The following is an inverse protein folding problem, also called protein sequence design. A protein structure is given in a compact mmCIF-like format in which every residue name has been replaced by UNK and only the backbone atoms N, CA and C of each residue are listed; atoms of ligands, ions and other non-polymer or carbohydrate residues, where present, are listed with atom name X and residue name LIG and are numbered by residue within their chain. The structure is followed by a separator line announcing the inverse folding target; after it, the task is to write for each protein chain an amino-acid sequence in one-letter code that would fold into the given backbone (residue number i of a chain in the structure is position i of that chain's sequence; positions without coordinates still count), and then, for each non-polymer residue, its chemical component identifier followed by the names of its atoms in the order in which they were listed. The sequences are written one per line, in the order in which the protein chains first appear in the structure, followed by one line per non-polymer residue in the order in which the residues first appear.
data_IF_233834260212
#
_entry.id   IF_233834260212
#
_cell.length_a   1.000
_cell.length_b   1.000
_cell.length_c   1.000
_cell.angle_alpha   90.00
_cell.angle_beta   90.00
_cell.angle_gamma   90.00
#
_symmetry.space_group_name_H-M   'P 1'
#
loop_
_entity.id
_entity.type
_entity.pdbx_description
1 polymer ?
#
# COMPACT_ATOMS: atom_id res chain seq x y z
N UNK A 1 -22.14 -22.92 16.92
CA UNK A 1 -21.97 -21.42 16.87
C UNK A 1 -21.33 -20.66 18.13
N UNK A 2 -20.33 -20.79 18.87
CA UNK A 2 -19.62 -20.06 20.08
C UNK A 2 -18.26 -19.06 19.06
N UNK A 3 -18.58 -17.66 19.53
CA UNK A 3 -17.39 -16.76 19.02
C UNK A 3 -16.47 -16.71 20.16
N UNK A 4 -15.80 -17.45 19.10
CA UNK A 4 -13.81 -17.44 20.27
C UNK A 4 -13.14 -16.09 19.25
N UNK A 5 -13.49 -15.55 21.00
CA UNK A 5 -12.47 -14.24 20.72
C UNK A 5 -10.99 -14.35 19.90
N UNK A 6 -10.68 -13.44 19.14
CA UNK A 6 -9.87 -13.27 18.33
C UNK A 6 -8.46 -13.49 19.64
N UNK A 7 -7.52 -13.68 19.69
CA UNK A 7 -6.20 -14.13 20.48
C UNK A 7 -5.93 -12.27 20.72
N UNK A 8 -5.36 -12.13 22.19
CA UNK A 8 -5.12 -10.91 22.21
C UNK A 8 -4.23 -10.19 22.03
N UNK A 9 -4.15 -9.88 20.64
CA UNK A 9 -2.92 -9.25 19.57
C UNK A 9 -3.00 -7.90 20.69
N UNK A 10 -1.88 -8.20 21.56
CA UNK A 10 -1.03 -7.18 22.72
C UNK A 10 -1.26 -5.87 21.58
N UNK A 11 -2.55 -4.86 21.96
CA UNK A 11 -1.88 -3.97 21.62
C UNK A 11 -0.97 -2.96 22.27
N UNK A 12 0.08 -2.99 22.90
CA UNK A 12 1.08 -2.17 22.80
C UNK A 12 0.36 -0.65 22.15
N UNK A 13 -0.23 -0.46 22.82
CA UNK A 13 -0.80 1.11 22.48
C UNK A 13 0.69 1.54 23.42
N UNK A 14 1.58 1.85 22.69
CA UNK A 14 2.58 2.66 22.57
C UNK A 14 2.17 4.19 23.30
N UNK A 15 1.75 4.29 24.18
CA UNK A 15 1.85 5.96 24.97
C UNK A 15 2.85 6.42 24.24
N UNK A 16 3.45 6.75 22.93
CA UNK A 16 4.34 8.01 22.75
C UNK A 16 4.44 8.79 23.67
N UNK A 17 5.71 8.68 25.03
CA UNK A 17 5.70 9.52 26.00
C UNK A 17 5.67 10.73 24.85
N UNK A 18 4.88 11.93 25.66
CA UNK A 18 4.56 13.21 24.73
C UNK A 18 5.72 13.84 25.32
N UNK A 19 7.10 13.81 24.20
CA UNK A 19 8.10 14.04 24.48
C UNK A 19 7.91 15.64 24.53
N UNK A 20 8.67 16.90 24.77
CA UNK A 20 7.76 17.95 25.24
C UNK A 20 8.85 18.87 23.98
N UNK A 21 7.98 18.65 22.58
CA UNK A 21 8.70 19.27 21.51
C UNK A 21 8.18 18.50 20.40
N UNK A 22 8.32 19.32 19.22
CA UNK A 22 8.54 18.85 17.67
C UNK A 22 9.14 16.96 17.72
N UNK A 23 8.24 16.21 16.96
CA UNK A 23 8.80 14.96 16.87
C UNK A 23 10.04 15.19 15.32
N UNK A 24 11.24 14.25 15.61
CA UNK A 24 12.54 13.92 15.14
C UNK A 24 12.82 12.84 14.13
N UNK A 25 11.40 11.77 14.51
CA UNK A 25 11.53 10.22 13.95
C UNK A 25 10.80 10.23 13.39
N UNK A 26 10.53 9.28 12.32
CA UNK A 26 9.77 8.77 11.63
C UNK A 26 8.82 7.97 12.35
N UNK A 27 7.36 8.54 12.13
CA UNK A 27 6.34 7.02 12.78
C UNK A 27 6.49 6.01 11.91
N UNK A 28 5.96 5.01 12.67
CA UNK A 28 6.66 3.70 12.55
C UNK A 28 5.02 2.93 12.02
N UNK A 29 3.84 3.36 12.03
CA UNK A 29 2.55 2.55 11.97
C UNK A 29 1.39 3.71 11.32
N UNK A 30 0.41 3.61 10.63
CA UNK A 30 -0.29 4.12 10.62
C UNK A 30 -1.49 4.53 11.27
N UNK A 31 -2.31 5.49 11.59
CA UNK A 31 -3.60 5.13 12.63
C UNK A 31 -4.52 3.90 12.24
N UNK A 32 -5.40 3.80 13.15
CA UNK A 32 -6.19 2.72 13.19
C UNK A 32 -7.55 2.75 12.16
N UNK A 33 -7.58 3.90 11.86
CA UNK A 33 -8.49 4.55 10.87
C UNK A 33 -8.31 4.19 9.32
N UNK A 34 -6.60 4.22 9.09
CA UNK A 34 -5.86 4.10 7.63
C UNK A 34 -6.29 2.41 7.39
N UNK A 35 -6.56 2.58 6.53
CA UNK A 35 -7.33 1.53 5.71
C UNK A 35 -7.14 1.44 4.53
N UNK A 36 -6.28 0.62 3.98
CA UNK A 36 -5.86 0.32 2.62
C UNK A 36 -6.69 -0.29 1.96
N UNK A 37 -6.84 0.16 0.49
CA UNK A 37 -8.37 -0.38 -0.58
C UNK A 37 -7.74 -1.98 -0.64
N UNK A 38 -9.00 -2.73 -0.18
CA UNK A 38 -9.12 -3.88 -0.58
C UNK A 38 -8.69 -4.14 -2.00
N UNK A 39 -7.92 -5.31 -2.02
CA UNK A 39 -7.57 -5.60 -3.39
C UNK A 39 -8.11 -6.43 -4.49
N UNK A 40 -8.47 -6.14 -5.63
CA UNK A 40 -9.45 -6.64 -6.62
C UNK A 40 -9.15 -8.36 -6.83
N UNK A 41 -10.20 -8.83 -6.56
CA UNK A 41 -9.74 -10.85 -6.78
C UNK A 41 -9.29 -10.71 -8.49
N UNK A 42 -8.54 -11.55 -8.95
CA UNK A 42 -7.72 -12.05 -9.97
C UNK A 42 -8.92 -12.69 -10.62
N UNK A 43 -9.43 -12.44 -11.76
CA UNK A 43 -10.43 -13.43 -12.74
C UNK A 43 -9.56 -14.10 -13.11
N UNK A 44 -10.26 -15.25 -13.33
CA UNK A 44 -9.30 -16.43 -14.24
C UNK A 44 -8.58 -16.49 -14.98
N UNK A 45 -8.56 -15.49 -16.18
CA UNK A 45 -7.24 -15.32 -17.23
C UNK A 45 -6.50 -14.55 -16.25
N UNK A 46 -6.37 -13.73 -15.36
CA UNK A 46 -5.43 -12.87 -14.74
C UNK A 46 -4.60 -14.15 -13.83
N UNK A 47 -5.24 -14.30 -13.17
CA UNK A 47 -5.14 -16.11 -11.82
C UNK A 47 -3.89 -16.87 -13.01
N UNK A 48 -5.02 -17.45 -14.64
CA UNK A 48 -3.68 -17.85 -15.61
C UNK A 48 -2.57 -17.07 -16.29
N UNK A 49 -2.88 -16.04 -15.91
CA UNK A 49 -1.45 -14.66 -16.75
C UNK A 49 -0.23 -14.75 -15.46
N UNK A 50 -0.92 -14.99 -14.35
CA UNK A 50 0.35 -15.00 -12.83
C UNK A 50 0.85 -16.35 -12.65
N UNK A 51 0.02 -17.28 -12.92
CA UNK A 51 0.23 -18.72 -13.01
C UNK A 51 1.55 -18.89 -13.70
N UNK A 52 1.37 -18.25 -14.75
CA UNK A 52 2.29 -18.55 -16.36
C UNK A 52 3.75 -17.78 -15.49
N UNK A 53 3.30 -16.36 -14.94
CA UNK A 53 4.78 -15.70 -15.19
C UNK A 53 5.32 -16.00 -13.90
N UNK A 54 4.62 -16.99 -12.83
CA UNK A 54 5.46 -17.69 -11.50
C UNK A 54 5.78 -18.47 -12.05
N UNK A 55 6.00 -19.35 -12.88
CA UNK A 55 6.45 -20.47 -13.75
C UNK A 55 7.74 -19.92 -14.25
N UNK A 56 7.99 -18.69 -15.26
CA UNK A 56 8.76 -18.40 -16.05
C UNK A 56 9.88 -17.98 -15.06
N UNK A 57 9.37 -17.24 -13.51
CA UNK A 57 10.31 -16.44 -12.99
C UNK A 57 10.95 -17.83 -12.08
N UNK A 58 10.64 -18.74 -11.69
CA UNK A 58 10.86 -19.60 -11.35
C UNK A 58 12.02 -20.56 -11.94
N UNK A 59 11.60 -20.44 -13.30
CA UNK A 59 12.61 -20.93 -14.28
C UNK A 59 14.21 -20.29 -14.91
N UNK A 60 13.98 -18.83 -14.33
CA UNK A 60 14.85 -18.47 -14.46
C UNK A 60 16.45 -18.93 -13.87
N UNK A 61 17.38 -19.78 -15.27
CA UNK A 61 18.54 -19.68 -14.68
C UNK A 61 19.54 -18.44 -14.50
N UNK A 62 19.75 -17.80 -15.09
CA UNK A 62 20.28 -16.99 -15.34
C UNK A 62 19.61 -15.36 -15.24
N UNK A 63 20.25 -14.19 -14.08
CA UNK A 63 20.13 -12.94 -15.26
C UNK A 63 21.16 -12.40 -15.66
N UNK A 64 20.72 -11.15 -16.60
CA UNK A 64 22.30 -10.50 -17.40
C UNK A 64 22.46 -9.59 -16.38
N UNK A 65 23.65 -8.93 -16.90
CA UNK A 65 23.80 -7.46 -16.40
C UNK A 65 25.42 -6.55 -17.71
N UNK A 66 24.66 -5.81 -17.61
CA UNK A 66 25.92 -5.40 -18.65
C UNK A 66 27.28 -4.67 -17.58
N UNK A 67 27.50 -5.34 -16.32
CA UNK A 67 28.56 -4.61 -15.34
C UNK A 67 29.12 -5.83 -15.28
N UNK A 68 28.89 -6.82 -15.28
CA UNK A 68 29.54 -8.13 -15.19
C UNK A 68 29.21 -8.79 -13.92
N UNK A 69 28.15 -8.53 -13.54
CA UNK A 69 27.18 -9.07 -12.57
C UNK A 69 26.20 -10.37 -12.85
N UNK A 70 26.41 -10.95 -13.60
CA UNK A 70 25.39 -11.86 -14.83
C UNK A 70 25.55 -13.48 -13.95
N UNK A 71 24.40 -14.10 -13.43
CA UNK A 71 24.32 -15.03 -12.92
C UNK A 71 23.24 -15.66 -12.15
N UNK A 72 22.79 -16.25 -11.22
CA UNK A 72 21.59 -17.27 -10.67
C UNK A 72 20.41 -16.01 -10.19
N UNK A 73 19.54 -15.94 -9.43
CA UNK A 73 19.25 -14.85 -8.45
C UNK A 73 19.62 -15.80 -7.27
N UNK A 74 19.90 -14.63 -6.94
CA UNK A 74 20.26 -14.45 -5.73
C UNK A 74 19.03 -14.63 -4.01
N UNK A 75 19.40 -14.77 -2.96
CA UNK A 75 18.05 -14.78 -2.59
C UNK A 75 17.34 -13.62 -2.13
N UNK A 76 18.06 -12.35 -1.89
CA UNK A 76 17.54 -11.57 -2.07
C UNK A 76 16.66 -10.86 -3.01
N UNK A 77 17.08 -11.45 -4.52
CA UNK A 77 16.07 -11.16 -5.20
C UNK A 77 15.22 -12.28 -5.57
N UNK A 78 15.33 -13.29 -4.90
CA UNK A 78 14.12 -14.28 -4.84
C UNK A 78 12.82 -13.36 -3.92
N UNK A 79 13.45 -13.05 -3.00
CA UNK A 79 12.77 -12.22 -1.68
C UNK A 79 11.86 -11.19 -2.11
N UNK A 80 12.67 -10.06 -3.32
CA UNK A 80 11.84 -9.34 -3.58
C UNK A 80 10.89 -9.96 -4.68
N UNK A 81 10.81 -10.86 -5.71
CA UNK A 81 9.86 -11.16 -6.68
C UNK A 81 8.61 -12.05 -6.03
N UNK A 82 8.12 -10.83 -5.32
CA UNK A 82 6.89 -11.75 -4.15
C UNK A 82 5.48 -12.16 -5.36
N UNK A 83 4.83 -12.72 -4.92
CA UNK A 83 3.34 -11.90 -5.42
C UNK A 83 3.11 -10.90 -6.11
N UNK A 84 3.02 -9.96 -5.18
CA UNK A 84 2.35 -8.37 -5.42
C UNK A 84 3.79 -7.83 -6.68
N UNK A 85 4.82 -8.34 -6.75
CA UNK A 85 5.92 -7.53 -7.48
C UNK A 85 5.31 -8.35 -8.80
N UNK A 86 5.30 -9.71 -8.89
CA UNK A 86 4.80 -10.13 -10.46
C UNK A 86 3.14 -9.54 -10.80
N UNK A 87 2.46 -9.46 -9.86
CA UNK A 87 1.74 -8.38 -10.03
C UNK A 87 1.52 -6.78 -10.35
N UNK A 88 2.36 -6.66 -10.10
CA UNK A 88 2.75 -5.10 -10.59
C UNK A 88 2.95 -5.04 -11.67
N UNK A 89 3.74 -5.87 -12.09
CA UNK A 89 4.19 -5.94 -13.31
C UNK A 89 3.56 -6.14 -14.49
N UNK A 90 2.32 -7.16 -14.16
CA UNK A 90 1.19 -7.55 -14.97
C UNK A 90 0.10 -6.63 -14.99
N UNK A 91 0.04 -5.93 -14.01
CA UNK A 91 -0.92 -4.61 -14.09
C UNK A 91 0.02 -3.28 -15.12
N UNK A 92 0.99 -3.33 -14.78
CA UNK A 92 1.93 -2.36 -15.60
C UNK A 92 2.14 -2.75 -17.34
N UNK A 93 1.82 -3.86 -17.56
CA UNK A 93 1.83 -4.05 -19.14
C UNK A 93 0.69 -4.74 -19.79
N UNK A 94 -0.23 -4.30 -18.74
CA UNK A 94 -1.70 -4.21 -19.32
C UNK A 94 -2.51 -5.92 -19.66
N UNK A 95 -1.42 -6.56 -18.54
CA UNK A 95 -1.73 -8.20 -18.27
C UNK A 95 -1.16 -8.87 -19.91
N UNK A 96 -0.72 -8.20 -20.30
CA UNK A 96 0.57 -8.63 -21.54
C UNK A 96 1.91 -9.54 -20.84
N UNK A 97 1.85 -10.81 -20.60
CA UNK A 97 2.56 -11.68 -19.74
C UNK A 97 4.15 -11.66 -19.76
N UNK A 98 4.00 -11.91 -21.37
CA UNK A 98 5.45 -11.88 -21.67
C UNK A 98 6.24 -10.33 -21.75
N UNK A 99 5.55 -9.66 -22.10
CA UNK A 99 6.03 -8.11 -21.84
C UNK A 99 6.41 -7.70 -20.12
N UNK A 100 5.40 -8.48 -19.52
CA UNK A 100 5.52 -8.50 -17.87
C UNK A 100 6.89 -9.19 -17.83
N UNK A 101 7.07 -9.97 -17.96
CA UNK A 101 8.57 -11.43 -17.72
C UNK A 101 9.29 -10.52 -18.18
N UNK A 102 9.73 -10.04 -19.28
CA UNK A 102 11.13 -9.01 -19.95
C UNK A 102 11.06 -7.82 -19.01
N UNK A 103 10.10 -6.93 -19.04
CA UNK A 103 10.49 -5.81 -17.94
C UNK A 103 10.73 -6.40 -16.60
N UNK A 104 10.36 -7.59 -15.93
CA UNK A 104 10.63 -7.94 -14.75
C UNK A 104 12.08 -7.95 -14.51
N UNK A 105 12.25 -9.01 -15.48
CA UNK A 105 13.96 -9.38 -15.77
C UNK A 105 14.90 -8.11 -16.52
N UNK A 106 14.84 -7.08 -16.77
CA UNK A 106 15.17 -6.30 -17.09
C UNK A 106 15.47 -5.39 -15.81
N UNK A 107 14.69 -5.40 -15.05
CA UNK A 107 14.88 -4.58 -13.80
C UNK A 107 15.17 -5.26 -12.62
N UNK A 108 15.77 -6.57 -12.54
CA UNK A 108 16.55 -7.06 -11.71
C UNK A 108 17.93 -6.99 -12.59
N UNK A 109 18.16 -7.39 -13.52
CA UNK A 109 19.26 -6.97 -13.84
C UNK A 109 19.70 -5.31 -13.69
N UNK A 110 18.44 -4.47 -14.05
CA UNK A 110 18.97 -2.85 -13.71
C UNK A 110 19.25 -2.43 -12.02
N UNK A 111 18.71 -3.43 -11.53
CA UNK A 111 19.35 -3.17 -9.49
C UNK A 111 20.16 -3.82 -9.62
N UNK A 112 20.72 -4.82 -10.03
CA UNK A 112 22.27 -5.81 -9.85
C UNK A 112 23.48 -4.02 -11.04
N UNK A 113 22.94 -3.60 -11.53
CA UNK A 113 24.02 -2.92 -12.52
C UNK A 113 23.88 -1.28 -12.08
N UNK A 114 23.37 -0.86 -11.47
CA UNK A 114 22.72 0.41 -10.55
C UNK A 114 23.26 0.67 -9.68
N UNK A 115 23.37 -0.73 -9.32
CA UNK A 115 23.70 -1.11 -7.60
C UNK A 115 23.15 -0.90 -6.36
N UNK A 116 21.83 -1.07 -6.61
CA UNK A 116 20.37 -0.78 -5.58
C UNK A 116 21.00 -1.14 -3.90
N UNK A 117 21.51 -2.72 -4.06
CA UNK A 117 21.42 -3.27 -2.85
C UNK A 117 22.89 -2.83 -2.15
N UNK A 118 23.80 -2.20 -2.78
CA UNK A 118 25.25 -1.56 -2.63
C UNK A 118 24.83 -0.01 -1.76
N UNK A 119 23.85 0.35 -2.41
CA UNK A 119 23.52 2.38 -1.67
C UNK A 119 23.68 2.06 -0.27
N UNK A 120 24.50 2.66 0.33
CA UNK A 120 24.83 2.48 2.28
C UNK A 120 24.21 4.11 2.73
N UNK A 121 23.38 3.65 3.36
CA UNK A 121 23.32 5.32 4.17
C UNK A 121 24.01 6.26 4.88
N UNK A 122 25.60 5.53 4.67
CA UNK A 122 26.87 6.76 4.51
C UNK A 122 27.14 7.27 3.27
N UNK A 123 26.72 6.73 2.71
CA UNK A 123 27.11 7.31 1.32
C UNK A 123 26.21 8.39 0.71
N UNK A 124 24.77 8.18 0.77
CA UNK A 124 23.52 9.11 0.90
C UNK A 124 23.06 9.95 1.83
N UNK A 125 23.56 9.43 3.33
CA UNK A 125 23.54 11.22 4.24
C UNK A 125 23.78 12.47 4.17
N UNK A 126 24.85 13.03 2.65
CA UNK A 126 25.09 14.48 2.33
C UNK A 126 23.71 14.72 1.55
N UNK A 127 23.30 13.65 1.16
CA UNK A 127 22.12 14.41 -0.11
C UNK A 127 20.92 14.62 0.88
N UNK A 128 20.88 14.31 1.84
CA UNK A 128 19.57 14.70 3.00
C UNK A 128 19.86 15.28 4.30
N UNK A 129 21.02 15.57 4.41
CA UNK A 129 21.32 16.65 5.74
C UNK A 129 20.03 17.62 5.94
N UNK A 130 20.10 18.52 4.80
CA UNK A 130 18.83 19.24 4.70
C UNK A 130 17.15 19.25 4.97
N UNK A 131 17.10 17.66 4.94
CA UNK A 131 15.55 16.95 4.67
C UNK A 131 14.58 17.20 3.41
N UNK A 132 15.65 17.21 2.43
CA UNK A 132 14.67 17.55 1.28
C UNK A 132 14.25 16.36 0.73
N UNK A 133 14.04 15.14 1.32
CA UNK A 133 13.47 14.31 1.21
C UNK A 133 12.87 13.40 2.50
N UNK A 134 11.85 13.48 3.16
CA UNK A 134 11.19 13.19 4.29
C UNK A 134 10.19 12.11 4.16
N UNK A 135 10.35 11.31 4.92
CA UNK A 135 9.32 9.62 5.16
C UNK A 135 9.35 9.87 6.64
N UNK A 136 7.34 9.94 6.69
CA UNK A 136 6.93 10.35 7.56
C UNK A 136 5.79 10.49 7.95
N UNK A 137 4.62 9.40 8.45
CA UNK A 137 3.54 9.37 8.33
C UNK A 137 2.76 8.43 7.45
N UNK A 138 1.40 8.37 6.96
CA UNK A 138 0.64 7.11 6.61
C UNK A 138 -0.78 7.93 6.06
N UNK A 139 -0.80 8.23 4.40
CA UNK A 139 -2.40 8.15 4.36
C UNK A 139 -3.47 7.66 4.61
N UNK A 140 -4.81 8.12 4.65
CA UNK A 140 -5.86 7.71 4.95
C UNK A 140 -6.08 5.87 4.53
N UNK A 141 -5.63 5.92 3.41
CA UNK A 141 -5.15 4.46 2.64
C UNK A 141 -4.12 3.74 3.16
N UNK A 142 -3.29 3.71 4.37
CA UNK A 142 -2.34 3.43 4.62
C UNK A 142 -1.07 3.68 4.23
N UNK A 143 -0.87 4.07 2.92
CA UNK A 143 0.28 4.93 1.85
C UNK A 143 1.53 5.52 2.85
N UNK A 144 2.67 4.69 3.03
CA UNK A 144 3.38 5.63 3.43
C UNK A 144 3.73 7.03 2.74
N UNK A 145 3.88 8.30 3.70
CA UNK A 145 4.20 9.46 2.88
C UNK A 145 5.52 10.07 2.93
N UNK A 146 5.85 10.01 1.48
CA UNK A 146 7.20 10.51 1.05
C UNK A 146 6.47 11.93 0.44
N UNK A 147 7.72 12.76 1.46
CA UNK A 147 7.27 14.23 1.38
C UNK A 147 8.98 14.43 0.80
N UNK A 148 8.97 15.66 -0.65
CA UNK A 148 9.63 16.08 -1.49
C UNK A 148 9.70 17.21 -1.40
N UNK A 149 10.81 17.69 -0.79
CA UNK A 149 11.06 19.48 -0.69
C UNK A 149 12.16 20.46 -1.42
N UNK A 150 11.81 20.67 -2.84
CA UNK A 150 12.79 20.92 -3.64
C UNK A 150 13.59 22.14 -3.30
N UNK A 151 12.83 22.82 -2.94
CA UNK A 151 13.84 24.18 -1.75
C UNK A 151 14.53 24.11 -1.17
N UNK A 152 14.58 22.91 -0.27
CA UNK A 152 15.73 22.11 0.81
C UNK A 152 16.71 21.42 0.12
N UNK A 153 16.90 21.34 -1.48
CA UNK A 153 18.49 21.10 -1.58
C UNK A 153 19.65 21.78 -1.58
N UNK A 154 20.58 20.85 -1.60
CA UNK A 154 22.01 21.12 -0.20
C UNK A 154 22.87 20.78 -1.51
N UNK A 155 22.98 20.20 -2.47
CA UNK A 155 23.99 19.50 -3.03
C UNK A 155 23.98 20.14 -4.67
N UNK A 156 24.87 20.30 -5.07
CA UNK A 156 25.76 20.63 -6.39
C UNK A 156 24.63 19.22 -7.27
N UNK A 157 24.51 19.40 -8.76
CA UNK A 157 23.72 18.32 -9.40
C UNK A 157 24.98 17.16 -9.47
N UNK A 158 24.42 15.97 -9.31
CA UNK A 158 25.53 14.43 -9.39
C UNK A 158 25.03 13.56 -9.57
N UNK A 159 25.48 11.95 -9.95
CA UNK A 159 24.73 11.07 -9.77
C UNK A 159 24.02 10.34 -8.29
N UNK A 160 24.43 11.48 -7.75
CA UNK A 160 24.30 10.77 -5.85
C UNK A 160 23.13 10.87 -5.71
N UNK A 161 22.22 12.14 -6.36
CA UNK A 161 20.91 12.97 -6.23
C UNK A 161 19.79 11.58 -6.96
N UNK A 162 20.52 11.12 -7.92
CA UNK A 162 19.40 10.19 -8.62
C UNK A 162 19.61 9.12 -7.57
N UNK A 163 20.39 8.34 -6.96
CA UNK A 163 20.57 7.27 -6.02
C UNK A 163 19.85 7.80 -4.85
N UNK A 164 20.09 8.70 -4.15
CA UNK A 164 19.62 9.45 -3.18
C UNK A 164 17.61 9.26 -3.37
N UNK A 165 17.17 9.63 -4.49
CA UNK A 165 15.58 9.12 -4.50
C UNK A 165 15.27 7.55 -4.22
N UNK A 166 15.95 6.91 -5.71
CA UNK A 166 16.21 5.15 -5.31
C UNK A 166 15.94 4.60 -4.59
N UNK A 167 17.10 5.61 -2.99
CA UNK A 167 17.55 4.87 -2.12
C UNK A 167 15.92 4.89 -1.01
N UNK A 168 15.78 6.67 -1.11
CA UNK A 168 14.58 7.14 -0.11
C UNK A 168 13.24 6.16 -0.71
N UNK A 169 13.05 5.79 -2.33
CA UNK A 169 11.75 4.91 -2.72
C UNK A 169 12.18 3.72 -1.96
N UNK A 170 13.20 2.89 -2.20
CA UNK A 170 13.28 1.60 -1.40
C UNK A 170 13.44 1.64 0.00
N UNK A 171 13.39 2.65 1.00
CA UNK A 171 13.11 3.16 1.93
C UNK A 171 11.28 3.12 2.02
N UNK A 172 10.97 4.11 1.39
CA UNK A 172 9.50 3.93 1.79
C UNK A 172 8.90 2.73 1.36
N UNK A 173 9.14 1.39 0.45
CA UNK A 173 8.68 0.28 0.15
C UNK A 173 9.02 -0.27 1.42
N UNK A 174 9.86 -0.87 1.83
CA UNK A 174 11.04 -1.29 3.04
C UNK A 174 9.56 -0.84 4.46
N UNK A 175 8.77 -0.19 4.66
CA UNK A 175 8.08 0.69 5.41
C UNK A 175 6.41 1.06 5.11
N UNK A 176 6.52 0.05 3.81
CA UNK A 176 5.05 -0.25 3.55
C UNK A 176 4.41 -1.01 4.36
N UNK A 177 2.93 -1.06 4.97
CA UNK A 177 2.38 -2.17 5.94
C UNK A 177 1.88 -2.76 4.89
N UNK A 178 1.39 -3.97 5.39
CA UNK A 178 0.15 -4.70 4.82
C UNK A 178 -1.17 -4.72 4.11
N UNK A 179 -1.21 -4.92 2.72
CA UNK A 179 -2.38 -5.23 2.11
C UNK A 179 -1.75 -3.68 1.28
N UNK A 180 -0.64 -3.01 1.45
CA UNK A 180 -0.40 -1.62 0.51
C UNK A 180 0.99 -1.73 -0.04
N UNK A 181 0.89 -1.87 -1.34
CA UNK A 181 2.02 -1.73 -2.93
C UNK A 181 2.19 -0.50 -3.62
N UNK A 182 1.50 0.68 -2.62
CA UNK A 182 1.79 1.88 -3.08
C UNK A 182 1.94 3.25 -2.11
N UNK A 183 2.73 4.73 -2.76
CA UNK A 183 2.90 5.62 -1.70
C UNK A 183 1.66 6.90 -1.89
N UNK A 184 2.09 7.71 -0.55
CA UNK A 184 1.92 8.96 -0.94
C UNK A 184 2.73 9.82 -1.35
N UNK A 185 3.19 10.59 -2.77
CA UNK A 185 4.32 11.64 -2.89
C UNK A 185 3.27 12.95 -2.27
N UNK A 186 3.93 13.41 -0.90
CA UNK A 186 3.70 15.30 -0.80
C UNK A 186 4.58 16.18 -1.02
N UNK A 187 4.22 17.07 -2.26
CA UNK A 187 5.64 17.54 -2.82
C UNK A 187 5.10 19.41 -2.77
N UNK A 188 6.25 19.81 -1.62
CA UNK A 188 6.54 21.57 -1.56
C UNK A 188 7.10 22.25 -2.22
N UNK A 189 7.09 23.08 -3.54
CA UNK A 189 7.33 23.67 -4.60
C UNK A 189 7.89 25.33 -3.58
N UNK A 190 7.37 25.41 -2.15
CA UNK A 190 8.23 26.45 -2.07
C UNK A 190 9.47 26.86 -1.72
N UNK A 191 9.35 28.35 -2.10
CA UNK A 191 10.93 28.92 -2.37
C UNK A 191 11.78 29.02 -1.04
N UNK A 192 13.10 28.99 -1.18
CA UNK A 192 13.49 29.25 -0.02
C UNK A 192 15.28 30.74 -0.48
N UNK A 193 15.21 31.52 0.76
CA UNK A 193 16.17 32.23 0.37
C UNK A 193 17.46 31.91 0.03
N UNK A 194 17.47 31.00 -0.59
CA UNK A 194 18.77 30.62 -1.09
C UNK A 194 18.49 29.69 -2.51
N UNK A 195 17.29 29.56 -2.79
CA UNK A 195 17.12 28.82 -4.02
C UNK A 195 15.58 29.21 -4.68
N UNK A 196 15.64 30.20 -5.73
CA UNK A 196 14.41 30.44 -6.52
C UNK A 196 13.69 29.94 -7.46
N UNK A 197 14.73 28.71 -8.32
CA UNK A 197 14.62 27.69 -9.12
C UNK A 197 14.28 26.59 -8.24
N UNK A 198 13.52 25.62 -8.18
CA UNK A 198 13.12 24.58 -7.48
C UNK A 198 12.98 23.60 -8.12
N UNK A 199 12.86 23.65 -9.72
CA UNK A 199 12.47 22.99 -10.57
C UNK A 199 14.06 21.95 -11.03
N UNK A 200 14.44 20.72 -11.17
CA UNK A 200 16.00 19.59 -11.54
C UNK A 200 16.06 20.05 -12.79
N UNK A 201 16.95 20.26 -12.84
CA UNK A 201 17.95 19.73 -14.65
C UNK A 201 17.12 19.03 -15.38
N UNK A 202 17.00 19.20 -16.39
CA UNK A 202 16.47 18.52 -17.83
C UNK A 202 17.07 17.04 -17.68
N UNK A 203 17.93 16.50 -17.61
CA UNK A 203 18.92 15.32 -17.65
C UNK A 203 18.33 14.66 -16.75
N UNK A 204 19.09 15.16 -15.47
CA UNK A 204 18.51 14.18 -14.42
C UNK A 204 16.86 14.23 -14.07
N UNK A 205 16.18 15.15 -14.66
CA UNK A 205 14.76 14.71 -14.00
C UNK A 205 13.94 13.73 -15.90
N UNK A 206 14.49 13.58 -16.81
CA UNK A 206 14.68 12.25 -17.64
C UNK A 206 14.92 11.41 -16.90
N UNK A 207 15.86 11.05 -16.21
CA UNK A 207 16.76 10.09 -15.87
C UNK A 207 15.64 9.38 -14.51
N UNK A 208 15.29 10.22 -13.66
CA UNK A 208 14.67 10.24 -12.63
C UNK A 208 12.93 9.43 -13.58
N UNK A 209 12.89 10.23 -14.07
CA UNK A 209 11.42 9.71 -15.18
C UNK A 209 11.29 8.15 -15.40
N UNK A 210 12.58 8.18 -16.46
CA UNK A 210 12.78 6.80 -16.68
C UNK A 210 12.78 5.70 -15.47
N UNK A 211 13.50 5.86 -14.60
CA UNK A 211 13.64 4.81 -13.66
C UNK A 211 12.40 4.93 -13.01
N UNK A 212 12.40 5.65 -12.35
CA UNK A 212 10.37 5.72 -11.66
C UNK A 212 9.56 4.54 -12.99
N UNK A 213 9.19 5.16 -13.96
CA UNK A 213 8.34 4.58 -15.00
C UNK A 213 8.60 3.07 -15.10
N UNK A 214 10.26 2.31 -15.84
CA UNK A 214 10.33 1.70 -15.74
C UNK A 214 10.73 0.74 -14.83
N UNK A 215 11.17 0.88 -13.36
CA UNK A 215 11.27 -0.18 -12.58
C UNK A 215 10.96 -0.13 -11.52
N UNK A 216 10.04 0.75 -11.23
CA UNK A 216 8.79 1.09 -10.21
C UNK A 216 7.22 1.11 -10.68
N UNK A 217 6.95 0.46 -11.48
CA UNK A 217 5.70 0.02 -11.81
C UNK A 217 4.75 0.24 -10.46
N UNK A 218 3.72 0.98 -10.77
CA UNK A 218 2.40 0.70 -10.27
C UNK A 218 2.33 1.34 -8.57
N UNK A 219 3.87 1.71 -7.95
CA UNK A 219 3.76 2.77 -6.69
C UNK A 219 3.42 3.88 -6.52
N UNK A 220 3.24 4.75 -7.46
CA UNK A 220 2.51 6.00 -7.35
C UNK A 220 0.69 5.97 -7.05
N UNK A 221 0.65 5.97 -5.95
CA UNK A 221 -1.15 5.86 -5.24
C UNK A 221 -1.87 7.11 -5.18
N UNK A 222 -1.16 8.19 -4.65
CA UNK A 222 -1.35 9.55 -4.51
C UNK A 222 -0.31 10.17 -5.27
N UNK A 223 -0.80 12.02 -5.35
CA UNK A 223 0.75 12.62 -5.12
C UNK A 223 -0.31 14.07 -4.49
N UNK A 224 0.03 14.62 -3.65
CA UNK A 224 -0.11 15.58 -2.79
C UNK A 224 0.56 17.22 -3.51
N UNK A 225 0.69 18.40 -3.69
CA UNK A 225 1.22 18.99 -4.30
C UNK A 225 0.71 20.27 -3.93
N UNK A 226 1.65 21.15 -2.83
CA UNK A 226 1.15 22.80 -2.37
C UNK A 226 2.65 23.47 -3.09
N UNK A 227 2.29 24.99 -3.51
CA UNK A 227 3.15 25.87 -3.54
C UNK A 227 3.73 25.85 -4.55
N UNK A 228 2.55 25.05 -5.56
CA UNK A 228 3.41 25.43 -7.35
C UNK A 228 3.45 26.56 -7.61
N UNK A 229 5.11 26.59 -8.43
CA UNK A 229 5.16 27.92 -9.08
C UNK A 229 4.39 28.11 -10.12
N UNK A 230 4.04 29.33 -10.68
CA UNK A 230 3.08 29.55 -11.72
C UNK A 230 3.91 28.89 -13.83
N UNK A 231 4.53 28.97 -13.17
CA UNK A 231 5.43 28.23 -14.44
C UNK A 231 5.56 26.97 -14.75
N UNK A 232 5.29 26.14 -13.44
CA UNK A 232 4.81 24.76 -12.86
C UNK A 232 3.88 24.61 -13.72
N UNK A 233 3.10 25.36 -13.39
CA UNK A 233 1.22 24.89 -14.12
C UNK A 233 1.36 25.35 -15.60
N UNK A 234 2.04 26.44 -16.40
CA UNK A 234 2.36 26.34 -17.57
C UNK A 234 3.12 25.14 -18.25
N UNK A 235 3.93 24.23 -17.83
CA UNK A 235 4.61 23.01 -17.99
C UNK A 235 3.36 21.97 -17.63
N UNK A 236 2.51 21.57 -16.79
CA UNK A 236 1.95 20.78 -16.37
C UNK A 236 0.75 20.66 -17.21
N UNK A 237 0.40 22.20 -17.92
CA UNK A 237 -0.40 21.90 -18.60
C UNK A 237 -0.52 21.36 -20.10
N UNK A 238 0.81 21.69 -20.36
CA UNK A 238 1.52 21.21 -22.05
C UNK A 238 1.54 19.91 -21.89
N UNK A 239 1.84 19.06 -21.06
CA UNK A 239 2.33 17.10 -20.87
C UNK A 239 1.15 16.96 -20.04
N UNK A 240 -0.09 17.61 -19.38
CA UNK A 240 -1.46 16.93 -19.56
C UNK A 240 -2.15 15.84 -19.94
N UNK A 241 -1.75 16.01 -21.97
CA UNK A 241 -2.50 15.27 -22.54
C UNK A 241 -2.18 14.13 -22.78
N UNK A 242 -0.56 14.14 -22.42
CA UNK A 242 0.20 12.50 -22.58
C UNK A 242 0.37 11.93 -21.11
N UNK A 243 -0.63 12.32 -20.24
CA UNK A 243 -0.62 11.49 -18.59
C UNK A 243 -2.19 11.00 -18.75
N UNK A 244 -1.69 9.33 -18.52
CA UNK A 244 -2.48 8.16 -18.48
C UNK A 244 -3.86 8.85 -17.62
N UNK A 245 -5.27 9.09 -18.01
CA UNK A 245 -6.49 9.47 -16.63
C UNK A 245 -6.22 8.79 -15.12
N UNK A 246 -5.39 7.79 -15.16
CA UNK A 246 -5.64 7.19 -14.23
C UNK A 246 -4.48 7.60 -13.31
N UNK A 247 -3.47 8.16 -13.79
CA UNK A 247 -2.51 9.36 -12.72
C UNK A 247 -2.28 9.98 -13.01
N UNK A 248 -3.72 11.49 -14.14
CA UNK A 248 -4.16 12.55 -13.49
C UNK A 248 -4.64 12.42 -12.05
N UNK A 249 -5.83 11.72 -12.54
CA UNK A 249 -6.68 11.11 -11.14
C UNK A 249 -6.05 11.65 -9.50
N UNK A 250 -4.70 10.67 -9.33
CA UNK A 250 -3.85 10.87 -8.25
C UNK A 250 -3.27 11.62 -7.79
N UNK A 251 -3.07 12.86 -8.65
CA UNK A 251 -2.43 14.33 -8.58
C UNK A 251 -3.44 15.13 -8.06
N UNK A 252 -3.42 15.87 -6.83
CA UNK A 252 -3.91 16.80 -6.07
C UNK A 252 -3.21 18.15 -5.79
N UNK A 253 -3.81 19.36 -6.24
CA UNK A 253 -3.00 20.35 -6.40
C UNK A 253 -3.70 21.48 -5.33
N UNK A 254 -3.15 22.08 -4.65
CA UNK A 254 -3.24 22.97 -3.68
C UNK A 254 -4.99 22.67 -2.96
N UNK A 255 -5.14 21.50 -2.89
CA UNK A 255 -6.25 21.14 -2.02
C UNK A 255 -6.50 20.95 -0.24
N UNK A 256 -7.27 20.92 -0.06
CA UNK A 256 -7.07 20.27 1.25
C UNK A 256 -6.35 19.23 1.86
N UNK A 257 -5.33 19.32 2.30
CA UNK A 257 -4.40 17.79 2.09
C UNK A 257 -4.82 16.86 3.69
N UNK A 258 -5.77 17.36 4.52
CA UNK A 258 -6.41 16.78 5.42
C UNK A 258 -7.20 15.95 5.27
N UNK A 259 -8.06 15.81 3.89
CA UNK A 259 -8.81 15.23 3.32
C UNK A 259 -8.29 13.43 2.94
N UNK A 260 -7.18 13.75 2.98
CA UNK A 260 -6.06 12.77 2.74
C UNK A 260 -5.17 12.03 3.30
N UNK A 261 -4.97 12.62 3.92
CA UNK A 261 -3.62 12.08 5.41
C UNK A 261 -4.67 12.50 6.61
N UNK A 262 -4.35 11.43 7.59
CA UNK A 262 -4.71 12.10 8.59
C UNK A 262 -4.24 13.51 9.54
N UNK A 263 -4.95 13.93 10.09
CA UNK A 263 -4.17 15.18 10.93
C UNK A 263 -3.00 15.27 11.48
N UNK A 264 -2.95 14.35 12.52
CA UNK A 264 -1.84 13.71 13.05
C UNK A 264 -1.00 12.91 12.88
N UNK A 265 -1.11 12.36 11.65
CA UNK A 265 -0.16 12.41 10.51
C UNK A 265 0.71 13.19 9.27
N UNK A 266 -0.11 14.16 9.22
CA UNK A 266 0.24 15.40 8.19
C UNK A 266 1.16 16.36 8.74
N UNK A 267 2.47 16.23 8.67
CA UNK A 267 3.31 17.59 8.72
C UNK A 267 2.63 19.19 8.50
N UNK A 268 3.01 19.77 9.66
CA UNK A 268 2.44 21.36 9.39
C UNK A 268 2.62 21.81 8.49
N UNK A 269 4.11 21.60 7.68
CA UNK A 269 4.48 22.52 6.63
C UNK A 269 3.45 22.22 4.93
N UNK A 270 2.04 20.73 5.29
CA UNK A 270 1.15 20.64 4.48
C UNK A 270 -0.15 20.92 5.25
N UNK A 271 -0.42 21.81 6.44
CA UNK A 271 -1.08 22.14 7.25
C UNK A 271 -1.88 20.92 7.55
N UNK A 272 -1.26 20.16 7.89
CA UNK A 272 -1.64 19.54 9.56
C UNK A 272 -1.71 19.63 10.47
N UNK A 273 -1.68 18.62 11.61
CA UNK A 273 -1.35 19.02 13.26
C UNK A 273 0.27 18.24 13.37
N UNK A 274 0.87 17.49 12.34
CA UNK A 274 1.73 17.21 13.03
C UNK A 274 2.83 17.96 13.22
N UNK A 275 3.56 18.49 14.45
CA UNK A 275 4.73 19.20 14.56
C UNK A 275 6.24 18.37 14.63
N UNK A 276 6.93 18.38 13.30
CA UNK A 276 7.67 18.02 12.74
C UNK A 276 8.85 18.68 12.77
N UNK A 277 10.02 19.00 12.85
CA UNK A 277 10.70 19.23 12.88
C UNK A 277 12.36 18.41 12.01
N UNK A 278 13.13 18.55 11.14
CA UNK A 278 14.00 17.77 10.45
C UNK A 278 15.03 17.99 11.02
N UNK A 279 15.92 16.74 11.85
CA UNK A 279 17.78 17.18 12.59
C UNK A 279 17.57 15.90 12.02
N UNK A 280 18.82 15.91 11.31
CA UNK A 280 19.32 14.97 10.13
C UNK A 280 20.27 13.88 11.41
N UNK A 281 20.79 14.46 12.29
CA UNK A 281 21.64 13.22 13.39
C UNK A 281 20.71 12.76 14.12
N UNK A 282 19.55 12.77 14.26
CA UNK A 282 18.51 12.01 15.56
C UNK A 282 17.40 11.57 13.94
N UNK A 283 17.08 11.97 13.11
CA UNK A 283 16.37 11.37 11.73
C UNK A 283 17.09 10.29 10.90
N UNK A 284 17.92 10.52 10.48
CA UNK A 284 18.51 9.63 9.33
C UNK A 284 18.68 8.83 10.28
N UNK A 285 19.65 8.35 10.98
CA UNK A 285 19.45 6.87 12.16
C UNK A 285 18.71 6.13 12.38
N UNK A 286 17.35 7.24 12.61
CA UNK A 286 16.58 6.32 13.25
C UNK A 286 15.60 5.72 12.17
N UNK A 287 15.35 6.67 11.06
CA UNK A 287 14.70 5.82 9.82
C UNK A 287 15.70 4.63 9.24
N UNK A 288 16.74 4.40 9.49
CA UNK A 288 17.43 3.51 9.00
C UNK A 288 17.49 2.01 9.77
N UNK A 289 17.60 2.56 11.16
CA UNK A 289 17.08 1.49 12.01
C UNK A 289 15.91 1.10 11.87
N UNK A 290 14.85 1.53 11.69
CA UNK A 290 13.44 1.30 11.49
C UNK A 290 13.33 0.27 9.96
N UNK A 291 14.15 0.84 9.02
CA UNK A 291 14.06 0.35 7.94
C UNK A 291 14.85 -0.79 8.14
N UNK A 292 15.64 -0.78 8.57
CA UNK A 292 16.39 -2.69 8.96
C UNK A 292 15.41 -3.66 9.52
N UNK A 293 14.88 -3.29 10.44
CA UNK A 293 14.16 -3.91 11.34
C UNK A 293 13.01 -4.86 10.58
N UNK A 294 12.27 -4.17 9.78
CA UNK A 294 11.42 -4.32 9.06
C UNK A 294 11.92 -5.00 7.71
N UNK A 295 13.16 -5.00 7.58
CA UNK A 295 13.46 -5.67 6.31
C UNK A 295 14.19 -6.88 6.42
N UNK A 296 14.75 -7.10 8.07
CA UNK A 296 14.73 -8.56 9.00
C UNK A 296 13.94 -9.16 9.67
N UNK A 297 12.62 -8.20 9.83
CA UNK A 297 11.01 -9.16 9.51
C UNK A 297 10.75 -9.91 8.34
N UNK A 298 10.60 -8.89 7.46
CA UNK A 298 10.36 -9.67 6.20
C UNK A 298 11.27 -10.91 5.56
N UNK A 299 12.49 -10.76 6.09
CA UNK A 299 13.31 -11.85 5.81
C UNK A 299 13.43 -12.95 6.28
N UNK A 300 12.95 -12.89 7.65
CA UNK A 300 13.25 -14.43 8.80
C UNK A 300 11.80 -14.77 8.52
N UNK A 301 10.73 -13.92 8.35
CA UNK A 301 9.45 -14.57 7.49
C UNK A 301 9.54 -15.22 6.13
N UNK A 302 10.33 -14.41 4.95
CA UNK A 302 10.68 -15.43 4.05
C UNK A 302 11.19 -16.84 4.56
N UNK A 303 12.80 -16.71 4.78
CA UNK A 303 13.00 -17.87 5.63
C UNK A 303 12.19 -19.08 6.17
N UNK A 304 11.06 -18.91 7.01
CA UNK A 304 10.00 -19.31 7.56
C UNK A 304 9.32 -19.98 6.31
N UNK A 305 9.39 -19.45 5.05
CA UNK A 305 8.25 -19.32 4.20
C UNK A 305 8.89 -20.75 3.18
N UNK A 306 10.30 -21.28 3.35
CA UNK A 306 10.99 -21.80 2.87
C UNK A 306 11.93 -21.17 1.18
N UNK A 307 11.81 -19.78 1.41
CA UNK A 307 12.93 -19.14 0.84
C UNK A 307 12.21 -19.24 -0.83
N UNK A 308 10.64 -19.12 -1.25
CA UNK A 308 9.81 -19.07 -1.95
C UNK A 308 10.08 -18.18 -2.97
N UNK A 309 9.88 -18.38 -4.31
CA UNK A 309 9.42 -16.70 -5.13
C UNK A 309 8.65 -16.84 -5.43
N UNK A 310 7.79 -15.76 -5.38
CA UNK A 310 6.30 -15.61 -5.17
C UNK A 310 5.72 -15.28 -4.12
N UNK A 311 6.25 -15.51 -3.07
CA UNK A 311 5.67 -15.07 -1.73
C UNK A 311 4.75 -14.33 -1.42
N UNK A 312 3.69 -13.91 -0.22
CA UNK A 312 2.79 -12.68 -0.43
C UNK A 312 3.01 -11.97 0.51
N UNK A 313 3.26 -10.60 -0.02
CA UNK A 313 3.86 -9.56 0.99
C UNK A 313 2.67 -9.49 2.47
N UNK A 314 1.90 -10.08 2.39
CA UNK A 314 0.92 -9.63 3.39
C UNK A 314 1.63 -10.78 4.98
N UNK A 315 1.88 -12.06 3.92
CA UNK A 315 2.58 -13.20 4.95
C UNK A 315 3.91 -12.13 5.51
N UNK A 316 4.39 -12.18 4.61
CA UNK A 316 5.87 -11.34 5.02
C UNK A 316 6.04 -10.01 5.75
N UNK A 317 4.91 -9.65 5.79
CA UNK A 317 4.56 -8.03 6.74
C UNK A 317 3.81 -8.53 8.32
N UNK A 318 3.75 -9.67 8.41
CA UNK A 318 2.64 -10.76 9.65
C UNK A 318 1.27 -10.36 9.59
N UNK A 319 1.23 -9.25 8.74
CA UNK A 319 -0.54 -10.25 8.37
C UNK A 319 -2.00 -11.13 8.20
N UNK A 320 -0.75 -11.76 7.48
CA UNK A 320 -1.25 -13.03 7.15
C UNK A 320 -0.46 -13.89 8.11
N UNK A 321 -1.29 -15.20 8.77
CA UNK A 321 -0.61 -16.01 9.66
C UNK A 321 0.60 -16.93 8.26
N UNK A 322 -0.22 -17.46 7.59
CA UNK A 322 0.40 -18.76 6.36
C UNK A 322 0.79 -18.17 5.29
N UNK A 323 1.95 -18.18 4.66
CA UNK A 323 2.42 -17.71 3.25
C UNK A 323 2.01 -18.81 2.06
N UNK A 324 2.50 -18.70 0.99
CA UNK A 324 2.27 -19.81 -0.15
C UNK A 324 2.21 -21.22 -0.08
N UNK A 325 3.43 -21.59 0.87
CA UNK A 325 3.28 -22.89 1.31
C UNK A 325 2.04 -23.75 2.45
N UNK A 326 1.32 -23.07 2.74
CA UNK A 326 0.21 -22.72 3.24
C UNK A 326 0.48 -23.38 5.03
N UNK A 327 -0.16 -23.77 5.79
CA UNK A 327 -0.18 -24.09 7.57
C UNK A 327 0.34 -25.41 7.58
N UNK A 328 1.45 -25.35 8.53
CA UNK A 328 1.57 -26.54 8.85
C UNK A 328 0.70 -27.77 8.72
N UNK A 329 1.32 -29.22 8.34
CA UNK A 329 -0.32 -30.58 8.15
C UNK A 329 -0.55 -29.90 9.56
N UNK A 330 0.13 -30.52 10.61
CA UNK A 330 0.07 -30.05 12.10
C UNK A 330 -1.15 -29.45 12.39
N UNK A 331 -0.99 -28.38 11.84
CA UNK A 331 -1.69 -27.14 11.86
C UNK A 331 -2.74 -27.21 11.44
N UNK A 332 -3.62 -27.25 9.75
CA UNK A 332 -4.41 -28.13 9.52
C UNK A 332 -4.94 -29.84 10.25
N UNK A 333 -4.17 -29.92 10.76
CA UNK A 333 -5.00 -31.90 11.33
C UNK A 333 -5.74 -30.98 12.48
N UNK A 334 -5.10 -30.66 13.41
CA UNK A 334 -5.48 -29.73 14.54
C UNK A 334 -6.91 -28.88 14.65
N UNK A 335 -6.54 -28.02 13.20
CA UNK A 335 -7.73 -26.96 12.81
C UNK A 335 -8.65 -28.29 12.42
N UNK A 336 -8.83 -29.04 11.77
CA UNK A 336 -9.88 -30.41 11.64
C UNK A 336 -10.05 -30.79 12.28
N UNK A 337 -9.65 -31.50 13.32
CA UNK A 337 -10.15 -31.74 14.75
C UNK A 337 -10.88 -31.00 15.36
N UNK A 338 -10.37 -29.79 16.03
CA UNK A 338 -11.59 -28.71 16.44
C UNK A 338 -12.89 -28.70 15.16
N UNK A 339 -12.62 -28.35 14.10
CA UNK A 339 -13.97 -28.41 13.42
C UNK A 339 -14.79 -29.66 13.41
N UNK A 340 -14.00 -30.80 13.66
CA UNK A 340 -14.95 -32.05 14.00
C UNK A 340 -15.55 -32.10 15.82
N UNK A 341 -14.72 -31.56 16.33
CA UNK A 341 -15.11 -31.67 17.97
C UNK A 341 -16.68 -31.45 17.73
N UNK A 342 -16.89 -30.15 17.00
CA UNK A 342 -17.84 -28.70 17.26
C UNK A 342 -18.69 -29.21 16.17
N UNK A 343 -18.87 -30.61 15.86
CA UNK A 343 -19.92 -31.07 14.97
C UNK A 343 -20.60 -32.47 15.47
N UNK A 344 -19.74 -32.73 16.64
CA UNK A 344 -20.31 -33.78 16.87
C UNK A 344 -21.28 -33.67 18.47
N UNK A 345 -22.02 -34.90 18.45
CA UNK A 345 -23.52 -34.17 19.10
C UNK A 345 -23.18 -35.06 20.34
N UNK A 346 -23.40 -34.31 21.74
CA UNK A 346 -22.82 -35.52 22.94
C UNK A 346 -24.23 -36.37 22.89
N UNK A 347 -23.50 -37.14 22.78
CA UNK A 347 -24.81 -38.78 22.93
C UNK A 347 -24.91 -38.75 24.68
N UNK A 348 -26.05 -39.06 25.15
CA UNK A 348 -26.46 -39.02 26.27
C UNK A 348 -25.60 -40.49 27.14
N UNK A 349 -25.30 -40.30 28.69
CA UNK A 349 -25.49 -41.82 29.04
C UNK A 349 -26.51 -41.00 30.36
N UNK A 350 -27.32 -41.48 30.39
CA UNK A 350 -28.19 -41.62 32.05
C UNK A 350 -28.30 -42.42 32.77
N UNK A 351 -28.07 -42.11 33.87
CA UNK A 351 -28.45 -43.05 35.46
C UNK A 351 -29.66 -41.96 35.98
N UNK A 352 -30.50 -42.61 36.91
CA UNK A 352 -31.68 -41.84 37.45
C UNK A 352 -31.73 -42.12 38.84
N UNK A 353 -32.65 -40.90 39.27
CA UNK A 353 -33.09 -40.77 40.34
C UNK A 353 -34.57 -40.16 40.69
N UNK A 354 -35.47 -40.57 41.02
CA UNK A 354 -37.09 -40.33 41.07
C UNK A 354 -37.46 -39.19 42.04
N UNK A 355 -38.52 -38.91 41.92
CA UNK A 355 -39.58 -38.57 43.13
C UNK A 355 -40.47 -37.30 42.98
N UNK A 356 -41.69 -37.40 42.44
CA UNK A 356 -42.87 -36.50 42.61
C UNK A 356 -43.27 -34.81 42.85
N UNK A 357 -43.76 -33.56 42.76
CA UNK A 357 -45.42 -34.40 41.79
C UNK A 357 -45.63 -32.72 41.15
N UNK A 358 -46.61 -32.50 40.70
CA UNK A 358 -47.98 -33.06 40.60
C UNK A 358 -48.32 -32.17 39.40
N UNK A 359 -50.06 -32.25 39.54
CA UNK A 359 -51.09 -31.88 38.06
C UNK A 359 -51.65 -30.70 38.01
N UNK A 360 -51.71 -29.78 37.23
CA UNK A 360 -53.40 -29.58 36.72
C UNK A 360 -53.27 -29.49 34.94
N UNK A 361 -54.61 -29.44 34.72
CA UNK A 361 -55.07 -30.14 33.14
C UNK A 361 -55.99 -28.85 33.04
N UNK A 362 -56.28 -28.79 31.81
CA UNK A 362 -56.30 -27.91 30.81
C UNK A 362 -57.81 -27.21 30.52
N UNK A 363 -57.85 -26.36 29.81
CA UNK A 363 -58.94 -25.75 28.91
C UNK A 363 -58.56 -25.43 27.50
N UNK A 364 -59.65 -25.76 26.82
CA UNK A 364 -59.83 -25.81 24.69
C UNK A 364 -60.56 -24.95 24.60
N UNK A 365 -60.84 -24.44 23.94
CA UNK A 365 -61.62 -23.59 23.01
C UNK A 365 -60.97 -23.63 21.34
N UNK A 366 -62.10 -23.79 20.40
CA UNK A 366 -61.67 -23.91 18.83
C UNK A 366 -61.90 -23.12 18.10
N UNK A 367 -61.62 -22.90 17.04
CA UNK A 367 -61.86 -22.32 15.61
C UNK A 367 -62.36 -21.21 15.82
N UNK A 368 -62.30 -20.34 13.70
CA UNK A 368 -62.08 -21.01 12.90
C UNK A 368 -61.69 -20.26 11.76
N UNK A 369 -62.09 -20.86 10.82
CA UNK A 369 -61.32 -20.08 8.83
C UNK A 369 -62.13 -19.62 8.61
N UNK A 370 -61.22 -18.16 7.75
CA UNK A 370 -61.95 -17.45 6.80
C UNK A 370 -60.71 -17.08 5.82
N UNK A 371 -61.13 -16.77 4.27
CA UNK A 371 -60.01 -17.30 3.26
C UNK A 371 -60.70 -16.12 2.70
N UNK A 372 -59.66 -15.39 1.64
CA UNK A 372 -60.04 -14.31 0.11
C UNK A 372 -59.79 -13.50 0.79
N UNK A 373 -59.32 -12.46 -0.27
CA UNK A 373 -58.96 -12.28 -1.79
C UNK A 373 -58.47 -11.20 -2.10
N UNK A 374 -57.39 -10.89 -3.09
CA UNK A 374 -57.25 -9.67 -3.20
C UNK A 374 -57.92 -9.03 -4.34
N UNK A 375 -57.94 -7.67 -4.70
CA UNK A 375 -58.47 -7.33 -6.32
C UNK A 375 -56.96 -6.43 -6.73
N UNK A 376 -57.14 -6.35 -8.20
CA UNK A 376 -55.98 -5.58 -8.73
C UNK A 376 -56.77 -4.23 -9.35
N UNK A 377 -55.49 -3.72 -9.70
CA UNK A 377 -55.55 -2.48 -11.48
C UNK A 377 -56.13 -1.17 -10.92
N UNK A 378 -55.03 -0.34 -11.63
CA UNK A 378 -56.07 1.36 -11.77
C UNK A 378 -55.00 2.13 -12.33
N UNK A 379 -54.37 2.08 -13.32
CA UNK A 379 -53.60 2.91 -14.18
C UNK A 379 -54.34 4.26 -13.84
N UNK A 380 -53.31 5.40 -14.36
CA UNK A 380 -53.79 6.75 -14.34
C UNK A 380 -52.59 7.61 -15.30
N UNK A 381 -52.78 8.23 -16.76
CA UNK A 381 -51.36 8.51 -17.33
C UNK A 381 -51.68 10.15 -17.05
N UNK A 382 -50.46 10.76 -17.89
CA UNK A 382 -50.55 12.10 -18.01
C UNK A 382 -50.13 13.60 -17.25
N UNK A 383 -49.25 14.48 -16.91
CA UNK A 383 -48.90 15.02 -18.13
C UNK A 383 -47.79 15.80 -17.62
N UNK A 384 -47.23 16.48 -19.22
CA UNK A 384 -45.88 17.80 -19.60
C UNK A 384 -46.98 19.00 -19.83
N UNK A 385 -45.81 19.75 -19.46
CA UNK A 385 -46.14 20.76 -20.69
C UNK A 385 -44.64 21.89 -20.67
N UNK A 386 -43.90 21.63 -21.76
CA UNK A 386 -42.57 22.58 -22.64
C UNK A 386 -43.74 24.05 -22.09
N UNK A 387 -43.07 25.17 -22.29
CA UNK A 387 -41.89 25.57 -23.31
C UNK A 387 -41.54 26.74 -22.94
N UNK A 388 -40.35 27.62 -23.78
CA UNK A 388 -39.77 29.10 -24.02
C UNK A 388 -39.72 30.48 -23.03
N UNK A 389 -39.03 30.90 -22.88
CA UNK A 389 -38.22 31.36 -24.38
C UNK A 389 -37.22 32.42 -24.12
N UNK A 390 -36.55 32.91 -25.06
CA UNK A 390 -35.92 34.29 -25.53
C UNK A 390 -34.67 34.54 -24.75
N UNK A 391 -33.32 34.88 -24.94
CA UNK A 391 -32.90 36.18 -25.89
C UNK A 391 -31.66 36.84 -25.05
N UNK A 392 -30.94 36.99 -25.74
CA UNK A 392 -29.34 37.82 -25.60
C UNK A 392 -29.02 39.28 -24.65
N UNK A 393 -28.22 39.24 -24.70
CA UNK A 393 -27.20 40.15 -25.00
C UNK A 393 -25.49 40.07 -24.87
N UNK A 394 -24.53 40.33 -25.62
CA UNK A 394 -23.67 41.33 -25.65
C UNK A 394 -22.61 41.81 -24.52
N UNK A 395 -21.67 41.19 -23.88
CA UNK A 395 -20.28 42.58 -23.90
C UNK A 395 -18.68 41.56 -24.33
#
# INVERSE_FOLDING_TARGET
MATVAPPDSGASSSVQEKTSGPLKTPIPFPVAESKPKERATLTADQKSKYDWLLEQVKGWKEIPSDKGKTGPLADNEKMWLTRECLLRYLRATKWHQKEAEKRLKETVSWRRDYGVEELTPEHISPENETGKQVILGYDKQGRVCHYLNPGRQNTDPSPRQVQHLVFMVERVIELMPAQQETLALLINFKTSKSRTNTAPGISTGREVLHILQTHYPERLGRALIINVPWVVWGFFKLITPFIDPLTREKLKFNEDMRQYVPTEQLWTEFHGDLEFEYEHSVYWPALQKLCQERREEKKKRWEAGGKQIGEHEDYLTGHDEFGVAGAPAKVEEKLEQLKIADVTPAAANSESEEVKSEETKPQEVKAEEAKATEPSAGDIQETKPTEGDEAQKSA
#
